data_IF_550405449927
#
_entry.id   IF_550405449927
#
_cell.length_a   1.000
_cell.length_b   1.000
_cell.length_c   1.000
_cell.angle_alpha   90.00
_cell.angle_beta   90.00
_cell.angle_gamma   90.00
#
_symmetry.space_group_name_H-M   'P 1'
#
loop_
_entity.id
_entity.type
_entity.pdbx_description
1 polymer ?
#
# COMPACT_ATOMS: atom_id res chain seq x y z
N UNK A 1 -7.11 -3.10 -22.01
CA UNK A 1 -6.08 -4.23 -21.85
C UNK A 1 -5.40 -4.06 -22.28
N UNK A 2 -3.97 -4.13 -22.12
CA UNK A 2 -2.71 -3.94 -22.68
C UNK A 2 -2.00 -2.60 -22.51
N UNK A 3 -2.40 -1.83 -20.92
CA UNK A 3 -2.07 -0.55 -20.39
C UNK A 3 -0.85 -0.65 -19.35
N UNK A 4 -0.11 -0.33 -19.14
CA UNK A 4 0.77 -0.20 -17.82
C UNK A 4 0.59 1.36 -17.26
N UNK A 5 0.57 1.54 -16.23
CA UNK A 5 0.10 2.46 -15.58
C UNK A 5 1.82 2.70 -14.93
N UNK A 6 2.66 3.65 -14.66
CA UNK A 6 3.62 4.14 -13.89
C UNK A 6 3.61 5.62 -13.32
N UNK A 7 3.31 5.66 -12.22
CA UNK A 7 3.23 7.71 -11.51
C UNK A 7 4.69 8.05 -12.18
N UNK A 8 4.80 9.35 -12.46
CA UNK A 8 6.11 9.77 -13.00
C UNK A 8 7.23 10.43 -11.83
N UNK A 9 5.98 10.89 -10.49
CA UNK A 9 7.05 11.41 -9.26
C UNK A 9 7.42 10.79 -8.68
N UNK A 10 7.24 9.48 -8.81
CA UNK A 10 7.93 8.68 -7.77
C UNK A 10 9.32 7.38 -8.53
N UNK A 11 10.47 8.67 -8.19
CA UNK A 11 12.00 7.86 -8.57
C UNK A 11 12.48 7.43 -7.27
N UNK A 12 13.81 7.26 -7.69
CA UNK A 12 14.20 6.40 -6.94
C UNK A 12 14.61 7.22 -5.22
N UNK A 13 14.22 7.82 -4.65
CA UNK A 13 13.89 8.16 -3.52
C UNK A 13 12.85 7.60 -2.86
N UNK A 14 11.64 7.15 -3.75
CA UNK A 14 10.41 6.52 -2.57
C UNK A 14 10.63 5.37 -3.58
N UNK A 15 10.70 4.96 -4.33
CA UNK A 15 11.04 3.42 -4.74
C UNK A 15 12.24 2.84 -4.99
N UNK A 16 12.56 2.06 -5.31
CA UNK A 16 13.89 1.37 -5.81
C UNK A 16 13.53 1.32 -7.69
N UNK A 17 14.47 2.54 -8.14
CA UNK A 17 13.82 2.67 -9.36
C UNK A 17 12.81 3.86 -9.61
N UNK A 18 12.56 4.12 -10.76
CA UNK A 18 11.48 4.68 -10.91
C UNK A 18 11.04 5.15 -12.53
N UNK A 19 10.03 5.71 -13.43
CA UNK A 19 9.70 5.59 -14.49
C UNK A 19 11.04 6.40 -15.34
N UNK A 20 11.59 7.08 -14.89
CA UNK A 20 13.13 7.82 -15.61
C UNK A 20 13.98 6.81 -15.97
N UNK A 21 14.19 5.64 -15.36
CA UNK A 21 14.99 4.91 -15.34
C UNK A 21 14.75 3.93 -17.11
N UNK A 22 13.36 4.52 -17.02
CA UNK A 22 12.94 3.48 -18.44
C UNK A 22 12.56 4.38 -19.90
N UNK A 23 12.74 5.63 -19.41
CA UNK A 23 13.00 6.31 -20.81
C UNK A 23 14.22 7.06 -21.32
N UNK A 24 14.98 7.60 -22.22
CA UNK A 24 15.73 7.50 -23.30
C UNK A 24 16.64 8.83 -22.19
N UNK A 25 17.66 8.67 -21.98
CA UNK A 25 18.64 9.89 -21.62
C UNK A 25 18.89 11.05 -22.56
N UNK A 26 18.78 10.42 -24.05
CA UNK A 26 18.76 11.61 -25.25
C UNK A 26 17.80 12.99 -24.93
N UNK A 27 19.21 13.69 -25.60
CA UNK A 27 18.54 15.21 -25.72
C UNK A 27 19.24 15.99 -26.47
N UNK A 28 18.65 17.33 -27.14
CA UNK A 28 18.76 18.24 -28.31
C UNK A 28 20.19 18.55 -27.63
N UNK A 29 21.65 18.36 -28.03
CA UNK A 29 22.64 19.09 -27.41
C UNK A 29 22.77 20.48 -27.48
N UNK A 30 22.12 21.65 -28.14
CA UNK A 30 22.38 22.51 -28.13
C UNK A 30 21.24 23.73 -27.44
N UNK A 31 19.58 22.83 -27.14
CA UNK A 31 18.59 23.42 -26.60
C UNK A 31 18.09 22.62 -24.83
N UNK A 32 19.41 21.73 -25.06
CA UNK A 32 19.00 20.81 -23.86
C UNK A 32 17.49 20.01 -23.85
N UNK A 33 16.25 20.24 -24.90
CA UNK A 33 15.14 19.53 -24.83
C UNK A 33 15.09 18.02 -25.23
N UNK A 34 14.52 17.39 -23.87
CA UNK A 34 14.74 15.69 -24.39
C UNK A 34 14.05 14.99 -25.64
N UNK A 35 14.17 14.18 -25.79
CA UNK A 35 13.70 13.42 -26.74
C UNK A 35 12.40 13.31 -27.06
N UNK A 36 10.81 12.85 -27.99
CA UNK A 36 10.30 12.65 -27.36
C UNK A 36 9.89 11.35 -26.77
N UNK A 37 8.96 11.62 -25.70
CA UNK A 37 8.70 10.69 -24.36
C UNK A 37 8.40 9.30 -24.53
N UNK A 38 8.87 8.54 -26.03
CA UNK A 38 8.32 7.25 -26.18
C UNK A 38 9.37 6.56 -26.35
N UNK A 39 8.92 5.29 -24.86
CA UNK A 39 10.06 4.23 -24.89
C UNK A 39 9.02 3.04 -25.32
N UNK A 40 9.45 2.16 -25.58
CA UNK A 40 9.17 0.86 -25.59
C UNK A 40 9.48 0.08 -24.11
N UNK A 41 8.43 -0.86 -23.47
CA UNK A 41 9.18 -1.56 -22.38
C UNK A 41 8.08 -2.85 -22.60
N UNK A 42 9.23 -3.72 -21.91
CA UNK A 42 8.40 -5.20 -21.52
C UNK A 42 8.39 -5.58 -20.65
N UNK A 43 7.19 -5.85 -20.12
CA UNK A 43 6.51 -6.60 -18.90
C UNK A 43 6.80 -7.85 -18.93
N UNK A 44 7.41 -8.15 -17.31
CA UNK A 44 7.83 -9.28 -16.96
C UNK A 44 7.19 -9.88 -15.50
N UNK A 45 6.63 -11.27 -15.12
CA UNK A 45 6.18 -11.12 -13.92
C UNK A 45 7.36 -11.19 -13.08
N UNK A 46 7.49 -11.11 -11.67
CA UNK A 46 8.59 -10.81 -10.60
C UNK A 46 8.37 -12.07 -10.17
N UNK A 47 8.92 -12.71 -9.15
CA UNK A 47 8.78 -13.91 -8.37
C UNK A 47 9.67 -13.08 -6.97
N UNK A 48 8.84 -12.30 -5.77
CA UNK A 48 9.82 -12.03 -4.75
C UNK A 48 8.93 -12.68 -3.66
N UNK A 49 9.08 -13.54 -3.53
CA UNK A 49 8.45 -14.40 -2.34
C UNK A 49 7.87 -13.90 -0.60
N UNK A 50 9.46 -13.15 -0.58
CA UNK A 50 9.56 -12.87 0.82
C UNK A 50 9.44 -11.22 0.85
N UNK A 51 8.27 -11.02 1.56
CA UNK A 51 7.91 -9.00 1.84
C UNK A 51 7.69 -8.93 3.50
N UNK A 52 7.83 -7.30 3.51
CA UNK A 52 8.62 -6.45 4.35
C UNK A 52 7.45 -5.70 4.47
N UNK A 53 6.57 -5.31 5.36
CA UNK A 53 5.33 -4.00 5.51
C UNK A 53 5.83 -3.49 6.81
N UNK A 54 6.04 -2.36 7.03
CA UNK A 54 6.48 -1.75 7.88
C UNK A 54 5.77 -0.11 8.13
N UNK A 55 5.47 0.10 9.69
CA UNK A 55 4.68 1.74 9.40
C UNK A 55 5.34 2.42 11.27
N UNK A 56 5.76 3.37 10.71
CA UNK A 56 6.46 4.00 12.54
C UNK A 56 5.28 5.40 12.11
N UNK A 57 4.94 5.95 13.17
CA UNK A 57 4.39 7.18 13.38
C UNK A 57 5.07 8.23 14.03
N UNK A 58 5.14 9.41 13.36
CA UNK A 58 6.28 10.17 14.10
C UNK A 58 6.72 11.22 13.37
N UNK A 59 8.10 11.48 13.61
CA UNK A 59 8.43 12.56 12.87
C UNK A 59 8.90 11.73 11.24
N UNK A 60 8.35 11.59 10.02
CA UNK A 60 8.65 10.97 8.75
C UNK A 60 9.38 10.95 8.26
N UNK A 61 9.84 12.80 8.02
CA UNK A 61 11.89 12.88 7.38
C UNK A 61 12.76 12.63 8.09
N UNK A 62 12.75 11.97 9.68
CA UNK A 62 13.96 11.43 10.29
C UNK A 62 13.73 9.91 9.99
N UNK A 63 13.03 9.24 9.79
CA UNK A 63 12.63 8.03 9.67
C UNK A 63 12.78 8.12 8.27
N UNK A 64 12.72 8.34 6.86
CA UNK A 64 12.45 8.01 6.22
C UNK A 64 14.28 8.43 5.99
N UNK A 65 15.04 9.17 6.41
CA UNK A 65 16.52 9.50 6.11
C UNK A 65 17.14 7.95 7.00
N UNK A 66 16.56 7.70 8.06
CA UNK A 66 17.03 6.52 8.56
C UNK A 66 17.06 5.12 8.06
N UNK A 67 15.81 4.75 7.60
CA UNK A 67 15.23 3.76 6.84
C UNK A 67 15.51 3.57 5.40
N UNK A 68 15.54 4.52 4.77
CA UNK A 68 16.04 4.68 3.32
C UNK A 68 17.28 3.85 2.64
N UNK A 69 18.41 3.57 3.12
CA UNK A 69 19.87 3.49 2.85
C UNK A 69 19.53 1.90 3.13
N UNK A 70 18.47 1.17 4.43
CA UNK A 70 18.43 0.04 4.78
C UNK A 70 17.84 -0.72 4.06
N UNK A 71 17.18 -0.31 3.30
CA UNK A 71 16.13 -0.71 2.11
C UNK A 71 16.59 -1.20 0.71
N UNK A 72 17.84 -0.67 0.38
CA UNK A 72 19.27 -1.08 -0.59
C UNK A 72 19.01 -2.98 -0.52
N UNK A 73 19.09 -3.05 0.37
CA UNK A 73 18.96 -4.55 0.59
C UNK A 73 17.78 -5.37 -0.17
N UNK A 74 16.82 -5.04 -0.78
CA UNK A 74 15.65 -5.47 -0.88
C UNK A 74 15.81 -5.38 -2.46
N UNK A 75 14.87 -6.57 -2.90
CA UNK A 75 14.75 -5.84 -4.38
C UNK A 75 13.86 -4.85 -5.02
N UNK A 76 12.94 -5.07 -4.23
CA UNK A 76 11.39 -4.06 -4.58
C UNK A 76 11.66 -3.10 -2.99
N UNK A 77 11.28 -1.98 -3.16
CA UNK A 77 10.92 -1.14 -1.93
C UNK A 77 9.96 0.03 -2.48
N UNK A 78 8.89 0.78 -1.74
CA UNK A 78 7.98 1.56 -2.14
C UNK A 78 8.21 2.21 -0.32
N UNK A 79 8.11 3.30 -0.22
CA UNK A 79 8.42 4.01 0.80
C UNK A 79 7.14 5.20 0.73
N UNK A 80 5.90 5.51 1.38
CA UNK A 80 4.85 6.35 1.13
C UNK A 80 4.27 6.85 2.36
N UNK A 81 3.80 7.86 2.86
CA UNK A 81 3.28 8.70 4.00
C UNK A 81 1.91 8.39 3.89
N UNK A 82 1.42 8.23 5.43
CA UNK A 82 0.43 8.00 5.78
C UNK A 82 -0.02 8.56 6.65
N UNK A 83 -1.75 8.40 6.97
CA UNK A 83 -2.36 9.90 8.11
C UNK A 83 -1.73 11.04 8.30
N UNK A 84 -3.16 11.63 8.55
CA UNK A 84 -3.67 13.25 8.53
C UNK A 84 -3.26 13.62 9.49
N UNK A 85 -3.82 13.80 10.48
CA UNK A 85 -3.10 14.21 12.81
C UNK A 85 -2.03 13.44 12.91
N UNK A 86 -2.08 11.89 12.31
CA UNK A 86 -0.66 11.12 13.01
C UNK A 86 -0.23 11.03 11.78
N UNK A 87 1.33 11.61 11.42
CA UNK A 87 1.76 11.61 10.11
C UNK A 87 2.52 10.12 10.75
N UNK A 88 2.51 9.42 9.67
CA UNK A 88 3.92 8.16 9.95
C UNK A 88 4.16 7.53 8.40
N UNK A 89 5.34 6.83 8.35
CA UNK A 89 6.18 6.32 7.27
C UNK A 89 5.22 4.90 6.74
N UNK A 90 5.17 4.69 5.89
CA UNK A 90 5.01 3.49 5.55
C UNK A 90 5.90 2.97 4.52
N UNK A 91 6.83 1.46 4.86
CA UNK A 91 7.72 1.01 3.85
C UNK A 91 6.91 -0.44 3.54
N UNK A 92 7.50 -0.37 2.55
CA UNK A 92 7.43 -2.00 1.90
C UNK A 92 8.44 -2.67 1.12
N UNK A 93 8.38 -3.23 1.04
CA UNK A 93 10.03 -4.38 0.93
C UNK A 93 9.49 -5.17 0.30
N UNK A 94 10.06 -5.94 -0.23
CA UNK A 94 10.38 -7.52 -1.31
C UNK A 94 11.34 -8.00 -1.50
N UNK A 95 11.70 -9.34 -1.74
CA UNK A 95 13.03 -9.96 -1.93
C UNK A 95 12.73 -11.48 -2.50
N UNK A 96 13.67 -12.21 -3.31
CA UNK A 96 13.86 -12.81 -3.51
C UNK A 96 14.01 -14.01 -2.68
N UNK A 97 14.70 -14.03 -1.30
CA UNK A 97 14.96 -14.61 0.55
C UNK A 97 15.16 -13.46 1.23
N UNK A 98 14.45 -14.15 1.94
CA UNK A 98 14.87 -13.69 3.63
C UNK A 98 16.38 -12.56 3.53
N UNK A 99 16.44 -11.95 3.57
CA UNK A 99 17.49 -10.72 3.88
C UNK A 99 17.98 -11.39 5.38
N UNK A 100 19.32 -10.46 5.37
CA UNK A 100 19.97 -11.33 6.54
C UNK A 100 19.29 -10.81 7.82
N UNK A 101 19.53 -11.49 8.89
CA UNK A 101 19.00 -10.86 10.30
C UNK A 101 19.37 -9.97 10.91
N UNK A 102 20.65 -9.80 10.57
CA UNK A 102 21.36 -7.90 11.05
C UNK A 102 20.73 -7.07 10.49
N UNK A 103 20.16 -7.02 9.08
CA UNK A 103 19.05 -6.16 8.45
C UNK A 103 17.96 -6.25 9.26
N UNK A 104 17.39 -6.85 9.76
CA UNK A 104 15.61 -6.85 10.23
C UNK A 104 16.19 -6.19 11.64
N UNK A 105 17.06 -6.70 12.48
CA UNK A 105 17.42 -6.30 13.84
C UNK A 105 17.71 -4.65 13.35
N UNK A 106 18.38 -4.05 12.42
CA UNK A 106 18.68 -3.14 12.27
C UNK A 106 17.32 -2.04 12.18
N UNK A 107 16.20 -2.55 11.22
CA UNK A 107 15.12 -2.14 10.86
C UNK A 107 14.34 -2.03 12.21
N UNK A 108 14.21 -3.38 12.86
CA UNK A 108 13.91 -2.77 14.49
C UNK A 108 13.64 -2.06 15.48
N UNK A 109 15.19 -1.32 15.16
CA UNK A 109 15.75 -0.48 16.42
C UNK A 109 15.59 0.70 15.89
N UNK A 110 15.44 1.25 14.84
CA UNK A 110 14.90 2.32 13.95
C UNK A 110 13.64 2.44 14.19
N UNK A 111 13.00 1.45 13.81
CA UNK A 111 11.42 1.44 14.73
C UNK A 111 10.82 1.50 16.02
N UNK A 112 11.71 1.17 16.81
CA UNK A 112 12.02 1.57 18.29
C UNK A 112 10.97 0.19 18.47
N UNK A 113 11.07 -0.87 18.16
CA UNK A 113 10.24 -1.96 18.11
C UNK A 113 11.11 -3.10 19.08
N UNK A 114 12.77 -3.20 19.33
CA UNK A 114 13.52 -3.23 20.27
C UNK A 114 12.94 -3.30 21.93
N UNK A 115 12.73 -2.28 22.22
CA UNK A 115 11.96 -2.10 23.27
C UNK A 115 10.73 -1.52 24.05
N UNK A 116 10.26 -1.91 24.77
CA UNK A 116 8.69 -0.79 25.13
C UNK A 116 7.84 -2.40 25.08
N UNK A 117 6.71 -2.09 24.84
CA UNK A 117 4.97 -2.49 24.99
C UNK A 117 4.87 -3.29 23.49
N UNK A 118 5.86 -4.06 23.27
CA UNK A 118 5.77 -4.74 21.51
C UNK A 118 5.58 -5.92 21.95
N UNK A 119 4.79 -6.50 21.53
CA UNK A 119 3.89 -7.91 20.53
C UNK A 119 5.38 -8.26 19.47
N UNK A 120 5.75 -9.46 19.88
CA UNK A 120 6.32 -9.95 19.10
C UNK A 120 5.94 -11.83 18.78
N UNK A 121 6.43 -11.74 17.16
CA UNK A 121 6.83 -13.35 16.94
C UNK A 121 7.30 -13.73 15.88
N UNK A 122 8.02 -14.42 16.10
CA UNK A 122 9.34 -15.00 15.25
C UNK A 122 9.30 -17.10 14.93
N UNK A 123 9.33 -16.64 13.42
CA UNK A 123 9.41 -18.33 13.30
C UNK A 123 10.46 -18.64 11.91
N UNK A 124 12.17 -18.57 12.84
CA UNK A 124 12.84 -18.43 11.66
C UNK A 124 12.85 -20.04 10.70
N UNK A 125 12.24 -20.42 10.60
CA UNK A 125 11.82 -21.83 9.73
C UNK A 125 11.66 -21.57 8.65
N UNK A 126 10.41 -20.27 9.05
CA UNK A 126 9.53 -19.76 7.76
C UNK A 126 9.90 -18.70 7.27
N UNK A 127 11.28 -17.85 7.59
CA UNK A 127 11.57 -16.83 8.41
C UNK A 127 10.75 -15.47 8.22
N UNK A 128 9.46 -15.72 9.05
CA UNK A 128 8.22 -15.27 9.26
C UNK A 128 9.25 -14.59 10.64
N UNK A 129 9.08 -12.85 10.81
CA UNK A 129 8.80 -12.32 12.25
C UNK A 129 7.72 -11.23 11.95
N UNK A 130 7.15 -10.91 13.05
CA UNK A 130 6.25 -9.69 13.27
C UNK A 130 6.48 -9.04 15.23
N UNK A 131 6.28 -8.12 14.56
CA UNK A 131 6.39 -6.80 15.70
C UNK A 131 5.26 -5.72 15.67
N UNK A 132 4.94 -5.36 16.73
CA UNK A 132 3.77 -4.46 16.84
C UNK A 132 3.81 -3.51 18.07
N UNK A 133 4.28 -2.60 18.04
CA UNK A 133 4.27 -1.81 19.60
C UNK A 133 2.61 -1.02 19.73
N UNK A 134 2.32 -1.01 20.85
CA UNK A 134 1.58 -0.74 21.38
C UNK A 134 1.35 0.50 22.36
N UNK A 135 1.15 2.02 22.28
CA UNK A 135 1.32 2.67 23.22
C UNK A 135 -0.34 3.67 23.81
N UNK A 136 -0.71 3.15 25.07
CA UNK A 136 -1.74 4.22 25.70
C UNK A 136 -2.78 3.33 24.72
N UNK A 137 -2.94 2.18 24.42
CA UNK A 137 -3.90 1.71 23.40
C UNK A 137 -4.21 1.47 21.87
N UNK A 138 -3.35 1.77 21.44
CA UNK A 138 -3.21 2.80 19.89
C UNK A 138 -1.76 1.93 19.39
N UNK A 139 -1.61 1.34 18.23
CA UNK A 139 -0.73 1.00 17.25
C UNK A 139 0.61 2.35 17.44
N UNK A 140 1.12 2.40 17.54
CA UNK A 140 2.69 3.42 17.38
C UNK A 140 3.72 2.79 16.29
N UNK A 141 4.13 1.78 15.80
CA UNK A 141 5.09 0.96 15.12
C UNK A 141 4.73 -0.39 14.84
N UNK A 142 4.93 -0.97 13.17
CA UNK A 142 4.82 -2.19 13.53
C UNK A 142 5.49 -2.89 12.46
N UNK A 143 6.27 -3.87 12.33
CA UNK A 143 6.26 -4.74 11.21
C UNK A 143 6.34 -6.27 11.06
N UNK A 144 6.05 -6.29 9.69
CA UNK A 144 5.53 -7.66 9.10
C UNK A 144 6.67 -8.49 8.58
N UNK A 145 7.12 -9.35 8.40
CA UNK A 145 8.67 -10.01 7.32
C UNK A 145 7.86 -11.22 7.00
N UNK A 146 8.21 -11.40 5.90
CA UNK A 146 7.93 -13.02 4.82
C UNK A 146 6.54 -13.06 5.31
N UNK A 147 5.58 -13.23 5.93
CA UNK A 147 4.59 -13.20 6.03
C UNK A 147 3.63 -11.64 6.58
N UNK A 148 3.12 -11.00 5.39
CA UNK A 148 2.67 -10.02 5.52
C UNK A 148 1.11 -9.63 5.27
N UNK A 149 0.31 -10.53 5.78
CA UNK A 149 -1.39 -10.69 5.38
C UNK A 149 -2.12 -9.63 6.02
N UNK A 150 -1.42 -9.10 7.08
CA UNK A 150 -2.54 -8.55 8.29
C UNK A 150 -1.90 -7.05 7.94
N UNK A 151 -1.10 -6.68 6.77
CA UNK A 151 -0.60 -5.57 6.81
C UNK A 151 -2.50 -4.14 6.66
N UNK A 152 -2.74 -4.04 5.98
CA UNK A 152 -3.94 -3.85 5.57
C UNK A 152 -5.19 -3.71 7.15
N UNK A 153 -5.56 -4.58 7.59
CA UNK A 153 -6.35 -4.17 8.83
C UNK A 153 -5.51 -3.72 10.03
N UNK A 154 -3.71 -3.71 9.85
CA UNK A 154 -3.11 -3.27 10.85
C UNK A 154 -3.06 -1.69 10.44
N UNK A 155 -2.94 -1.34 9.43
CA UNK A 155 -2.84 -0.26 9.11
C UNK A 155 -3.97 0.60 9.66
N UNK A 156 -5.45 -0.15 9.08
CA UNK A 156 -6.61 0.54 9.60
C UNK A 156 -6.91 0.87 10.87
N UNK A 157 -6.41 -0.04 11.87
CA UNK A 157 -6.41 -0.15 13.25
C UNK A 157 -5.14 1.11 14.12
N UNK A 158 -4.25 1.11 13.15
CA UNK A 158 -3.55 2.21 13.46
C UNK A 158 -4.03 3.52 13.19
N UNK A 159 -4.47 4.27 11.33
CA UNK A 159 -5.40 5.05 11.35
C UNK A 159 -6.58 5.72 12.59
N UNK A 160 -7.45 4.33 12.66
CA UNK A 160 -8.36 4.78 13.69
C UNK A 160 -7.81 4.97 14.65
N UNK A 161 -6.76 4.57 15.26
CA UNK A 161 -6.41 4.81 16.42
C UNK A 161 -6.64 3.83 17.56
N UNK A 162 -7.27 3.06 17.47
CA UNK A 162 -7.61 1.58 18.19
C UNK A 162 -6.71 0.57 18.52
N UNK A 163 -6.46 -0.20 19.72
CA UNK A 163 -5.89 -1.05 19.36
C UNK A 163 -6.48 -2.21 20.53
N UNK A 164 -7.94 -2.34 20.59
CA UNK A 164 -8.91 -3.19 21.58
C UNK A 164 -7.82 -4.26 22.15
N UNK A 165 -8.35 -4.71 23.51
CA UNK A 165 -7.83 -5.52 24.17
C UNK A 165 -8.55 -7.24 23.63
N UNK A 166 -9.39 -7.29 23.22
CA UNK A 166 -9.84 -8.23 22.36
C UNK A 166 -9.28 -8.58 20.91
N UNK A 167 -8.98 -7.29 20.49
CA UNK A 167 -8.07 -7.81 19.01
C UNK A 167 -6.74 -7.93 19.13
N UNK A 168 -6.13 -7.70 20.43
CA UNK A 168 -4.70 -7.58 20.55
C UNK A 168 -4.20 -9.26 20.42
N UNK A 169 -5.02 -10.37 20.66
CA UNK A 169 -4.53 -11.53 20.39
C UNK A 169 -4.33 -11.64 19.14
N UNK A 170 -5.32 -11.33 18.02
CA UNK A 170 -5.43 -11.15 16.79
C UNK A 170 -3.86 -10.30 15.95
N UNK A 171 -3.12 -9.53 16.63
CA UNK A 171 -2.67 -8.76 15.74
C UNK A 171 -1.11 -9.42 14.78
N UNK A 172 -0.79 -10.50 15.36
CA UNK A 172 0.46 -11.25 15.07
C UNK A 172 -0.27 -12.36 13.92
N UNK A 173 -2.07 -12.40 14.55
CA UNK A 173 -2.00 -13.82 13.29
C UNK A 173 -2.08 -13.76 11.98
N UNK A 174 -1.95 -14.55 11.09
CA UNK A 174 -1.83 -14.90 9.58
C UNK A 174 -3.47 -14.49 8.84
N UNK A 175 -4.16 -13.18 9.45
CA UNK A 175 -5.56 -12.64 9.24
C UNK A 175 -5.20 -11.75 8.23
N UNK A 176 -5.99 -11.14 7.00
CA UNK A 176 -6.44 -10.30 6.46
C UNK A 176 -7.19 -9.34 6.79
N UNK A 177 -8.31 -9.88 7.72
CA UNK A 177 -9.32 -9.16 8.40
C UNK A 177 -9.43 -9.37 9.86
N UNK A 178 -9.80 -8.31 11.29
CA UNK A 178 -9.62 -9.02 12.30
C UNK A 178 -10.85 -9.97 12.16
N UNK A 179 -10.79 -11.06 13.26
CA UNK A 179 -11.76 -11.74 13.40
C UNK A 179 -13.10 -10.88 14.12
N UNK A 180 -14.29 -11.29 13.34
CA UNK A 180 -15.68 -10.60 14.21
C UNK A 180 -16.14 -9.90 12.81
N UNK A 181 -14.82 -9.36 12.01
CA UNK A 181 -15.62 -8.78 10.68
C UNK A 181 -16.24 -7.30 10.67
N UNK A 182 -16.06 -6.34 10.19
CA UNK A 182 -15.66 -5.02 9.82
C UNK A 182 -15.51 -5.44 8.65
N UNK A 183 -16.11 -5.62 7.08
CA UNK A 183 -15.31 -5.91 5.62
C UNK A 183 -14.11 -5.17 5.59
N UNK A 184 -13.76 -5.35 4.78
CA UNK A 184 -11.93 -4.96 3.67
C UNK A 184 -12.71 -3.19 3.16
N UNK A 185 -11.66 -2.62 3.86
CA UNK A 185 -12.65 -1.14 3.83
C UNK A 185 -11.87 -0.62 2.36
N UNK A 186 -13.10 -0.90 1.34
CA UNK A 186 -12.53 -0.60 0.05
C UNK A 186 -11.64 0.62 -0.28
N UNK A 187 -10.90 0.56 -1.37
CA UNK A 187 -10.06 1.28 -1.59
C UNK A 187 -10.95 2.93 -1.70
N UNK A 188 -10.65 3.78 -1.64
CA UNK A 188 -11.06 5.34 -1.45
C UNK A 188 -11.30 5.76 -3.20
N UNK A 189 -12.23 5.36 -4.17
CA UNK A 189 -12.59 5.68 -5.45
C UNK A 189 -12.74 7.41 -5.85
N UNK A 190 -13.37 8.27 -5.09
CA UNK A 190 -13.50 9.61 -5.23
C UNK A 190 -12.88 10.04 -4.30
N UNK A 191 -11.61 10.89 -4.16
CA UNK A 191 -10.86 11.53 -3.04
C UNK A 191 -11.61 12.55 -3.31
N UNK A 192 -12.45 13.82 -4.24
CA UNK A 192 -12.74 14.92 -3.74
C UNK A 192 -14.07 14.44 -2.66
N UNK A 193 -14.87 13.46 -2.59
CA UNK A 193 -15.82 13.10 -1.90
C UNK A 193 -15.46 11.84 -0.61
N UNK A 194 -14.18 11.76 -0.70
CA UNK A 194 -14.40 10.63 0.18
C UNK A 194 -15.04 9.57 -0.02
N UNK A 195 -15.51 9.03 -1.60
CA UNK A 195 -16.60 7.65 -1.62
C UNK A 195 -15.66 6.82 -2.00
N UNK A 196 -16.01 5.55 -1.32
CA UNK A 196 -15.10 4.20 -1.63
C UNK A 196 -15.60 3.25 -2.96
N UNK A 197 -14.80 2.77 -3.10
CA UNK A 197 -15.39 1.45 -4.03
C UNK A 197 -16.52 0.46 -3.99
N UNK A 198 -16.33 -0.07 -2.80
CA UNK A 198 -17.23 -0.42 -2.19
C UNK A 198 -18.72 0.00 -2.05
N UNK A 199 -18.89 1.47 -1.82
CA UNK A 199 -19.63 2.21 -1.35
C UNK A 199 -20.91 2.55 -3.03
N UNK A 200 -20.09 2.36 -4.03
CA UNK A 200 -20.01 2.83 -5.84
C UNK A 200 -20.30 1.39 -5.84
N UNK A 201 -19.46 0.00 -5.56
CA UNK A 201 -19.77 -1.33 -6.45
C UNK A 201 -21.15 -1.90 -5.40
N UNK A 202 -21.55 -1.28 -4.33
CA UNK A 202 -22.77 -1.37 -3.23
C UNK A 202 -23.92 -0.37 -3.45
N UNK A 203 -23.55 0.33 -4.75
CA UNK A 203 -24.64 1.10 -5.35
C UNK A 203 -25.01 0.54 -6.81
N UNK A 204 -24.15 0.05 -7.09
CA UNK A 204 -24.19 -0.69 -8.46
C UNK A 204 -25.23 -1.74 -8.62
N UNK A 205 -24.77 -2.40 -7.29
CA UNK A 205 -25.68 -3.86 -7.07
C UNK A 205 -27.05 -3.30 -6.63
N UNK A 206 -27.67 -2.23 -6.30
CA UNK A 206 -28.77 -1.59 -6.14
C UNK A 206 -29.19 -1.43 -7.67
N UNK A 207 -28.64 -1.34 -8.63
CA UNK A 207 -29.08 -0.82 -10.34
C UNK A 207 -28.71 0.78 -10.43
N UNK A 208 -27.90 1.50 -9.21
CA UNK A 208 -27.98 2.59 -9.63
C UNK A 208 -26.52 2.74 -11.10
N UNK A 209 -26.90 3.67 -12.09
CA UNK A 209 -26.18 4.28 -13.01
C UNK A 209 -25.32 5.07 -12.42
N UNK A 210 -24.84 6.18 -13.42
CA UNK A 210 -23.70 6.71 -13.12
C UNK A 210 -24.38 8.18 -12.42
N UNK A 211 -25.24 8.23 -13.52
CA UNK A 211 -26.33 9.73 -12.45
C UNK A 211 -26.68 9.13 -11.42
N UNK A 212 -27.41 8.11 -11.13
CA UNK A 212 -27.97 7.43 -9.38
C UNK A 212 -26.48 7.53 -8.45
N UNK A 213 -25.33 7.41 -9.01
CA UNK A 213 -23.76 7.48 -8.09
C UNK A 213 -23.97 8.60 -8.02
N UNK A 214 -23.72 9.45 -9.04
CA UNK A 214 -23.55 10.92 -8.42
C UNK A 214 -24.66 11.71 -7.88
N UNK A 215 -26.07 11.22 -7.65
CA UNK A 215 -27.16 11.78 -6.95
C UNK A 215 -26.93 11.47 -5.20
N UNK A 216 -26.89 10.31 -5.58
CA UNK A 216 -26.63 9.69 -3.89
C UNK A 216 -25.24 9.54 -3.31
N UNK A 217 -24.00 9.21 -4.06
CA UNK A 217 -22.95 9.43 -2.80
C UNK A 217 -21.77 10.82 -3.47
N UNK A 218 -22.38 11.47 -4.10
CA UNK A 218 -21.97 13.03 -4.50
C UNK A 218 -20.66 12.54 -5.62
N UNK A 219 -19.95 11.43 -5.99
CA UNK A 219 -19.09 10.80 -6.55
C UNK A 219 -18.83 11.27 -8.00
N UNK A 220 -17.83 12.12 -8.32
CA UNK A 220 -18.03 12.45 -9.79
C UNK A 220 -18.29 14.00 -10.26
N UNK A 221 -19.06 14.33 -8.68
CA UNK A 221 -19.62 15.68 -9.30
C UNK A 221 -18.48 17.03 -9.00
N UNK A 222 -17.23 16.70 -8.53
CA UNK A 222 -16.02 17.62 -8.60
C UNK A 222 -15.53 17.57 -9.55
N UNK A 223 -14.40 17.13 -9.12
CA UNK A 223 -13.01 17.03 -9.96
C UNK A 223 -13.01 16.18 -11.08
N UNK A 224 -14.17 15.24 -11.43
CA UNK A 224 -14.37 14.30 -12.31
C UNK A 224 -13.41 13.14 -12.34
N UNK A 225 -12.47 12.72 -11.86
CA UNK A 225 -11.44 11.86 -11.96
C UNK A 225 -11.39 10.88 -11.65
N UNK A 226 -12.53 10.18 -10.94
CA UNK A 226 -13.31 8.77 -10.53
C UNK A 226 -14.28 8.61 -11.73
N UNK A 227 -14.81 9.36 -12.60
CA UNK A 227 -15.49 8.81 -13.32
C UNK A 227 -15.18 7.59 -14.70
N UNK A 228 -14.24 7.73 -15.38
CA UNK A 228 -13.82 6.74 -16.18
C UNK A 228 -13.70 5.17 -15.17
N UNK A 229 -13.06 5.36 -13.71
CA UNK A 229 -13.19 4.04 -12.80
C UNK A 229 -14.30 3.71 -12.87
N UNK A 230 -15.34 4.64 -12.47
CA UNK A 230 -17.14 3.93 -11.92
C UNK A 230 -17.13 3.53 -13.28
N UNK A 231 -17.05 4.35 -14.42
CA UNK A 231 -17.76 3.45 -15.44
C UNK A 231 -17.33 2.24 -16.23
N UNK A 232 -16.07 1.84 -15.58
CA UNK A 232 -15.61 0.47 -15.66
C UNK A 232 -16.12 -0.20 -14.64
N UNK A 233 -16.72 -0.10 -13.67
CA UNK A 233 -17.28 -0.96 -12.74
C UNK A 233 -18.60 -1.32 -13.00
N UNK A 234 -19.39 0.05 -13.45
CA UNK A 234 -20.84 -0.38 -14.27
C UNK A 234 -20.62 -1.21 -15.66
N UNK A 235 -19.39 -1.39 -16.33
CA UNK A 235 -19.36 -2.15 -17.50
C UNK A 235 -19.00 -3.67 -17.14
N UNK A 236 -18.67 -3.54 -16.10
CA UNK A 236 -17.76 -4.85 -15.62
C UNK A 236 -18.75 -5.93 -15.17
N UNK A 237 -20.04 -5.19 -14.53
CA UNK A 237 -21.26 -5.73 -13.70
C UNK A 237 -22.44 -6.11 -15.12
N UNK A 238 -22.48 -5.47 -15.82
CA UNK A 238 -23.57 -5.20 -16.87
C UNK A 238 -23.03 -6.49 -18.28
N UNK A 239 -21.94 -7.52 -18.20
CA UNK A 239 -22.06 -8.95 -18.77
C UNK A 239 -22.57 -9.97 -17.68
N UNK A 240 -23.41 -10.64 -17.98
CA UNK A 240 -24.25 -11.93 -17.82
C UNK A 240 -23.01 -12.77 -18.93
N UNK A 241 -22.43 -13.17 -18.74
CA UNK A 241 -21.62 -14.33 -19.43
C UNK A 241 -23.05 -15.55 -19.82
N UNK A 242 -23.26 -15.09 -21.30
CA UNK A 242 -24.41 -16.14 -21.59
C UNK A 242 -23.61 -17.20 -22.44
N UNK A 243 -23.54 -18.30 -21.74
CA UNK A 243 -22.73 -19.36 -22.82
C UNK A 243 -23.90 -19.91 -22.67
N UNK A 244 -24.37 -20.23 -24.47
CA UNK A 244 -25.28 -21.24 -24.86
C UNK A 244 -24.30 -22.29 -25.05
N UNK A 245 -24.84 -23.68 -24.89
CA UNK A 245 -24.12 -24.88 -25.08
C UNK A 245 -24.42 -24.73 -26.61
#
# INVERSE_FOLDING_TARGET
PGQAFLPMHWGDRFLKGGVNALTQPAFDPLSKQPELKHSGVRLEPVQLPWQLFALIEGNVQQHFDALRPLCEGFAYVSLSLTGRERPALLVRAAHTEAPDLQLLTRIDELLGLNDGPVMAYDDPRRSIGKRVKIEKGRITALRLAGETLARHWLQRLWLEGRADDQLRRWLLAPLSAPPGGAAASSKILCNCKNVSESAVCAGIGRGLDLDGLKQELDCGTQCGSCVPEIKRLLASTSLPIAISV
#
